data_IF_257092943815
#
_entry.id   IF_257092943815
#
_cell.length_a   1.000
_cell.length_b   1.000
_cell.length_c   1.000
_cell.angle_alpha   90.00
_cell.angle_beta   90.00
_cell.angle_gamma   90.00
#
_symmetry.space_group_name_H-M   'P 1'
#
loop_
_entity.id
_entity.type
_entity.pdbx_description
1 polymer ?
#
# COMPACT_ATOMS: atom_id res chain seq x y z
N UNK A 1 -0.67 9.62 8.58
CA UNK A 1 -0.21 11.07 7.49
C UNK A 1 -0.10 12.42 7.87
N UNK A 2 -1.17 13.10 8.39
CA UNK A 2 -0.98 14.36 8.75
C UNK A 2 -0.31 14.62 9.52
N UNK A 3 -0.01 13.46 10.75
CA UNK A 3 1.60 14.20 11.46
C UNK A 3 2.49 14.60 10.67
N UNK A 4 3.12 13.44 9.88
CA UNK A 4 4.11 13.24 9.01
C UNK A 4 3.79 14.67 7.93
N UNK A 5 2.65 14.74 7.25
CA UNK A 5 2.41 15.86 6.32
C UNK A 5 2.64 17.64 7.11
N UNK A 6 2.90 17.29 8.66
CA UNK A 6 2.88 18.25 9.59
C UNK A 6 4.44 19.00 10.16
N UNK A 7 5.19 17.29 10.20
CA UNK A 7 6.26 17.79 10.55
C UNK A 7 7.27 18.09 9.27
N UNK A 8 7.10 17.44 7.98
CA UNK A 8 7.19 17.96 6.84
C UNK A 8 7.41 19.87 6.84
N UNK A 9 5.71 20.24 7.04
CA UNK A 9 5.42 21.71 6.92
C UNK A 9 6.36 22.32 7.75
N UNK A 10 6.53 21.83 8.95
CA UNK A 10 6.98 22.79 9.82
C UNK A 10 8.61 22.56 9.88
N UNK A 11 9.38 21.51 9.29
CA UNK A 11 10.47 21.38 9.46
C UNK A 11 11.11 21.95 8.49
N UNK A 12 10.36 22.27 7.16
CA UNK A 12 10.53 23.06 5.83
C UNK A 12 10.91 24.40 6.01
N UNK A 13 9.55 25.11 7.37
CA UNK A 13 8.65 26.40 7.45
C UNK A 13 10.01 26.97 8.39
N UNK A 14 10.29 25.96 9.24
CA UNK A 14 11.18 26.19 10.48
C UNK A 14 12.60 26.71 10.25
N UNK A 15 13.13 25.85 9.28
CA UNK A 15 14.39 26.03 8.22
C UNK A 15 14.43 27.31 7.79
N UNK A 16 13.52 27.26 6.88
CA UNK A 16 13.38 28.80 5.95
C UNK A 16 13.63 29.94 6.43
N UNK A 17 12.51 30.43 7.54
CA UNK A 17 12.15 31.73 8.88
C UNK A 17 12.98 31.43 9.63
N UNK A 18 13.83 30.61 9.75
CA UNK A 18 14.69 30.42 10.79
C UNK A 18 13.67 30.38 12.36
N UNK A 19 12.74 29.63 12.57
CA UNK A 19 11.99 29.61 13.46
C UNK A 19 12.22 28.38 14.60
N UNK A 20 12.76 28.78 15.60
CA UNK A 20 13.24 27.72 16.39
C UNK A 20 11.63 26.37 17.05
N UNK A 21 10.51 27.29 17.17
CA UNK A 21 9.47 26.77 17.08
C UNK A 21 9.27 25.97 16.48
N UNK A 22 9.06 26.12 15.27
CA UNK A 22 8.37 25.30 14.13
C UNK A 22 9.75 24.43 14.46
N UNK A 23 11.04 24.35 14.31
CA UNK A 23 11.63 23.33 14.15
C UNK A 23 11.70 22.17 15.50
N UNK A 24 11.38 22.67 16.66
CA UNK A 24 10.98 21.85 17.81
C UNK A 24 9.69 21.11 17.55
N UNK A 25 8.29 21.42 17.31
CA UNK A 25 7.59 20.86 16.74
C UNK A 25 7.81 19.55 15.62
N UNK A 26 8.31 20.38 14.70
CA UNK A 26 8.75 18.95 13.62
C UNK A 26 8.94 18.27 14.16
N UNK A 27 11.11 18.18 14.83
CA UNK A 27 11.00 17.14 15.82
C UNK A 27 10.39 16.46 16.26
N UNK A 28 9.78 16.80 17.48
CA UNK A 28 8.14 15.90 18.38
C UNK A 28 7.14 15.26 17.23
N UNK A 29 6.98 16.18 16.09
CA UNK A 29 6.35 15.07 15.71
C UNK A 29 6.97 13.72 14.41
N UNK A 30 7.99 14.38 13.93
CA UNK A 30 8.90 13.28 13.45
C UNK A 30 9.15 11.98 14.49
N UNK A 31 9.65 12.17 15.51
CA UNK A 31 9.77 11.78 16.27
C UNK A 31 8.06 10.61 16.65
N UNK A 32 7.22 11.25 17.21
CA UNK A 32 6.00 10.25 17.14
C UNK A 32 5.72 9.51 15.95
N UNK A 33 5.93 9.78 15.15
CA UNK A 33 5.59 8.89 13.79
C UNK A 33 6.74 7.70 13.76
N UNK A 34 7.62 8.26 13.93
CA UNK A 34 8.74 7.11 14.02
C UNK A 34 8.67 5.87 14.65
N UNK A 35 7.78 6.25 15.95
CA UNK A 35 7.19 5.42 17.09
C UNK A 35 6.36 4.43 16.64
N UNK A 36 5.93 4.34 15.27
CA UNK A 36 4.86 4.20 14.88
C UNK A 36 5.15 2.88 13.80
N UNK A 37 6.26 2.64 13.40
CA UNK A 37 7.03 1.54 12.64
C UNK A 37 6.74 0.59 13.33
N UNK A 38 6.22 -0.43 12.65
CA UNK A 38 6.54 -1.72 13.29
C UNK A 38 7.90 -2.59 12.87
N UNK A 39 8.15 -3.59 13.31
CA UNK A 39 9.84 -4.16 13.22
C UNK A 39 9.86 -4.96 11.37
N UNK A 40 8.38 -4.91 10.63
CA UNK A 40 8.52 -5.05 9.52
C UNK A 40 8.49 -3.91 9.04
N UNK A 41 8.58 -2.75 8.98
CA UNK A 41 8.65 -1.63 8.44
C UNK A 41 7.05 -0.80 8.09
N UNK A 42 5.92 -1.63 8.61
CA UNK A 42 4.79 -1.38 8.13
C UNK A 42 4.63 0.66 9.04
N UNK A 43 4.22 1.20 8.91
CA UNK A 43 3.76 2.53 9.62
C UNK A 43 2.15 2.17 9.85
N UNK A 44 2.17 2.37 11.43
CA UNK A 44 0.70 1.96 12.11
C UNK A 44 0.13 3.81 11.96
N UNK A 45 -1.59 3.32 12.15
CA UNK A 45 -2.37 4.56 12.75
C UNK A 45 -3.32 5.44 11.59
N UNK A 46 -3.28 4.69 10.55
CA UNK A 46 -4.13 5.24 9.49
C UNK A 46 -5.48 5.61 10.17
N UNK A 47 -5.56 6.84 10.35
CA UNK A 47 -6.94 6.73 10.81
C UNK A 47 -7.26 6.89 12.45
N UNK A 48 -6.75 5.98 12.84
CA UNK A 48 -6.52 5.72 14.51
C UNK A 48 -5.02 5.43 15.18
N UNK A 49 -4.90 6.84 14.97
CA UNK A 49 -3.33 7.24 15.90
C UNK A 49 -2.81 6.01 17.11
N UNK A 50 -3.85 5.78 18.41
CA UNK A 50 -3.51 5.74 19.52
C UNK A 50 -4.06 3.52 19.81
N UNK A 51 -3.49 3.31 18.66
CA UNK A 51 -2.99 1.90 18.74
C UNK A 51 -4.25 0.73 19.10
N UNK A 52 -5.78 1.22 18.60
CA UNK A 52 -6.69 0.37 18.48
C UNK A 52 -6.25 -0.77 17.79
N UNK A 53 -6.35 -2.07 18.85
CA UNK A 53 -5.89 -3.15 17.91
C UNK A 53 -7.48 -4.01 17.60
N UNK A 54 -7.33 -4.76 16.26
CA UNK A 54 -8.52 -5.86 16.25
C UNK A 54 -8.83 -6.82 17.37
N UNK A 55 -9.70 -7.94 17.27
CA UNK A 55 -9.78 -8.86 18.09
C UNK A 55 -8.38 -9.73 17.87
N UNK A 56 -7.94 -10.08 15.86
CA UNK A 56 -6.89 -10.71 15.64
C UNK A 56 -5.66 -10.39 15.81
N UNK A 57 -5.63 -8.72 16.65
CA UNK A 57 -4.79 -8.13 16.68
C UNK A 57 -3.85 -7.44 15.44
N UNK A 58 -4.65 -7.06 14.74
CA UNK A 58 -4.46 -6.34 13.38
C UNK A 58 -3.91 -4.72 13.98
N UNK A 59 -3.61 -4.27 13.25
CA UNK A 59 -3.71 -2.84 13.44
C UNK A 59 -4.35 -1.76 12.36
N UNK A 60 -4.80 -0.77 12.75
CA UNK A 60 -4.52 0.44 11.42
C UNK A 60 -3.43 0.81 10.14
N UNK A 61 -3.60 0.05 9.25
CA UNK A 61 -2.52 0.04 8.48
C UNK A 61 -3.01 0.63 6.97
N UNK A 62 -2.46 1.10 6.30
CA UNK A 62 -2.88 1.25 4.66
C UNK A 62 -1.56 1.20 3.96
N UNK A 63 -1.03 0.55 2.98
CA UNK A 63 0.12 0.79 2.50
C UNK A 63 0.19 1.63 1.15
N UNK A 64 -1.24 1.96 0.95
CA UNK A 64 -1.13 2.72 -0.06
C UNK A 64 -0.89 4.34 0.46
N UNK A 65 -1.35 4.54 1.47
CA UNK A 65 -0.92 5.89 2.17
C UNK A 65 0.44 6.34 3.02
N UNK A 66 0.96 4.80 3.64
CA UNK A 66 2.40 4.83 3.87
C UNK A 66 3.57 5.20 3.08
N UNK A 67 3.27 4.74 1.37
CA UNK A 67 4.48 4.74 0.92
C UNK A 67 4.01 6.48 0.00
N UNK A 68 2.63 6.69 -0.05
CA UNK A 68 2.35 7.81 -0.93
C UNK A 68 2.83 9.05 -0.44
N UNK A 69 2.27 9.34 1.18
CA UNK A 69 2.01 10.32 1.36
C UNK A 69 2.72 10.22 3.08
N UNK A 70 2.82 9.38 3.54
CA UNK A 70 4.25 9.51 4.72
C UNK A 70 5.25 8.80 4.96
N UNK A 71 5.95 8.18 4.15
CA UNK A 71 7.02 7.71 4.01
C UNK A 71 7.88 9.25 3.38
N UNK A 72 7.60 9.74 2.52
CA UNK A 72 7.78 11.03 2.18
C UNK A 72 8.01 12.27 2.79
N UNK A 73 6.76 12.48 3.51
CA UNK A 73 6.88 13.73 4.60
C UNK A 73 7.59 13.59 5.39
N UNK A 74 7.56 12.14 6.04
CA UNK A 74 9.10 12.12 7.08
C UNK A 74 10.22 12.29 6.62
N UNK A 75 10.59 11.82 5.52
CA UNK A 75 11.73 11.53 4.69
C UNK A 75 12.02 13.38 4.24
N UNK A 76 11.14 14.21 4.13
CA UNK A 76 11.56 16.18 4.22
C UNK A 76 11.44 16.38 5.03
N UNK A 77 10.74 16.07 6.61
CA UNK A 77 11.11 16.60 7.89
C UNK A 77 12.56 15.80 8.39
N UNK A 78 12.57 15.00 8.33
CA UNK A 78 14.10 14.49 8.70
C UNK A 78 15.21 15.29 7.69
N UNK A 79 14.82 15.49 6.26
CA UNK A 79 15.82 16.26 5.51
C UNK A 79 16.10 17.45 6.27
N UNK A 80 14.92 18.11 6.16
CA UNK A 80 14.95 20.21 6.59
C UNK A 80 15.77 20.33 7.76
N UNK A 81 15.38 18.81 9.08
CA UNK A 81 16.07 19.49 10.29
C UNK A 81 17.48 18.80 10.16
N UNK A 82 18.19 18.27 9.15
CA UNK A 82 19.83 17.72 8.67
C UNK A 82 19.78 16.39 9.84
N UNK A 83 18.43 15.89 9.87
CA UNK A 83 18.71 14.21 10.62
C UNK A 83 19.08 13.19 9.90
N UNK A 84 20.49 12.32 9.63
CA UNK A 84 20.75 11.64 8.75
C UNK A 84 20.08 10.59 9.51
N UNK A 85 20.06 10.27 10.36
CA UNK A 85 20.15 9.04 11.71
C UNK A 85 18.34 8.40 11.39
N UNK A 86 17.53 9.37 11.53
CA UNK A 86 16.32 9.29 10.97
C UNK A 86 16.03 9.11 9.68
N UNK A 87 16.89 9.36 8.66
CA UNK A 87 16.86 9.71 7.15
C UNK A 87 17.45 7.33 6.99
N UNK A 88 18.53 7.55 7.25
CA UNK A 88 18.90 6.24 7.24
C UNK A 88 18.04 5.05 7.18
N UNK A 89 17.19 5.31 9.20
CA UNK A 89 16.48 4.24 9.52
C UNK A 89 15.20 4.34 8.15
N UNK A 90 14.76 5.52 7.94
CA UNK A 90 13.60 5.74 6.98
C UNK A 90 13.89 4.51 5.93
N UNK A 91 15.03 4.41 5.37
CA UNK A 91 15.50 3.85 4.13
C UNK A 91 15.54 2.39 4.43
N UNK A 92 16.04 2.08 5.61
CA UNK A 92 16.25 0.53 6.02
C UNK A 92 14.19 -0.14 6.17
N UNK A 93 13.35 0.88 6.91
CA UNK A 93 12.39 0.68 7.03
C UNK A 93 11.42 0.29 5.67
N UNK A 94 11.72 1.14 4.85
CA UNK A 94 11.42 1.36 3.75
C UNK A 94 11.85 0.39 2.43
N UNK A 95 12.84 0.11 2.63
CA UNK A 95 13.53 -1.20 1.81
C UNK A 95 12.97 -2.73 2.19
N UNK A 96 12.25 -2.70 3.44
CA UNK A 96 11.34 -3.76 4.01
C UNK A 96 9.94 -3.66 3.49
N UNK A 97 9.24 -2.43 3.26
CA UNK A 97 8.49 -1.65 2.25
C UNK A 97 8.04 -2.52 0.94
N UNK A 98 9.45 -2.74 0.45
CA UNK A 98 9.62 -3.63 -1.14
C UNK A 98 8.86 -4.69 -1.66
N UNK A 99 8.82 -5.16 0.04
CA UNK A 99 7.99 -7.02 -0.03
C UNK A 99 6.45 -6.74 -0.78
N UNK A 100 6.10 -5.20 -0.96
CA UNK A 100 4.50 -4.96 -1.34
C UNK A 100 5.08 -4.59 -2.93
N UNK A 101 5.61 -4.31 -3.70
CA UNK A 101 6.20 -3.90 -4.87
C UNK A 101 6.30 -5.15 -5.45
N UNK A 102 5.22 -5.05 -6.91
CA UNK A 102 5.37 -6.51 -7.55
C UNK A 102 5.99 -5.86 -9.33
N UNK A 103 5.99 -6.98 -9.90
CA UNK A 103 6.89 -6.59 -11.16
C UNK A 103 6.79 -5.99 -11.99
N UNK A 104 5.27 -5.57 -11.91
CA UNK A 104 5.51 -4.11 -12.60
C UNK A 104 4.83 -3.07 -12.40
N UNK A 105 5.41 -2.50 -11.21
CA UNK A 105 5.51 -1.63 -10.38
C UNK A 105 4.40 -1.06 -9.87
N UNK A 106 3.15 -2.18 -9.55
CA UNK A 106 2.45 -2.10 -8.79
C UNK A 106 2.40 -2.52 -7.01
N UNK A 107 1.64 -1.88 -6.67
CA UNK A 107 1.85 -2.15 -4.98
C UNK A 107 0.79 -2.76 -4.64
N UNK A 108 0.77 -3.50 -3.28
CA UNK A 108 -0.46 -5.35 -3.18
C UNK A 108 -0.79 -4.10 -2.09
N UNK A 109 -1.29 -3.60 -2.11
CA UNK A 109 -2.73 -3.15 -1.03
C UNK A 109 -4.06 -3.95 -1.36
N UNK A 110 -4.15 -5.51 -1.78
CA UNK A 110 -4.90 -5.76 -1.56
C UNK A 110 -6.57 -6.25 -0.69
N UNK A 111 -5.58 -5.82 0.58
CA UNK A 111 -6.05 -6.18 1.67
C UNK A 111 -6.48 -4.96 2.79
N UNK A 112 -5.88 -3.57 2.33
CA UNK A 112 -5.84 -2.45 2.57
C UNK A 112 -6.93 -2.02 3.36
N UNK A 113 -7.15 -1.39 4.78
CA UNK A 113 -8.53 -0.99 4.92
C UNK A 113 -9.53 0.22 3.88
N UNK A 114 -8.49 1.11 3.38
CA UNK A 114 -8.67 1.57 1.86
C UNK A 114 -8.99 0.81 0.68
N UNK A 115 -9.17 -0.22 0.63
CA UNK A 115 -8.85 -0.52 -0.95
C UNK A 115 -10.41 -0.92 -1.18
N UNK A 116 -11.24 -0.51 -0.88
CA UNK A 116 -12.88 0.32 -1.29
C UNK A 116 -12.64 1.21 -2.12
N UNK A 117 -11.40 1.81 -2.66
CA UNK A 117 -11.36 3.41 -2.95
C UNK A 117 -10.46 2.91 -4.69
N UNK A 118 -9.87 1.86 -4.20
CA UNK A 118 -8.51 1.25 -5.40
C UNK A 118 -8.63 -0.33 -5.76
N UNK A 119 -8.27 -0.42 -6.70
CA UNK A 119 -7.70 -1.37 -7.09
C UNK A 119 -6.59 -1.85 -7.28
N UNK A 120 -5.33 -2.76 -7.61
CA UNK A 120 -3.95 -3.12 -8.22
C UNK A 120 -3.54 -1.92 -8.32
N UNK A 121 -4.44 -1.42 -9.62
CA UNK A 121 -3.60 -0.49 -10.38
C UNK A 121 -4.32 1.31 -9.56
N UNK A 122 -4.88 1.15 -8.70
CA UNK A 122 -5.49 2.20 -7.87
C UNK A 122 -4.33 3.27 -7.99
N UNK A 123 -4.91 4.55 -8.30
CA UNK A 123 -3.19 5.41 -8.05
C UNK A 123 -3.22 6.03 -7.18
N UNK A 124 -4.32 6.16 -5.75
CA UNK A 124 -3.22 6.20 -4.65
C UNK A 124 -2.28 5.70 -4.15
N UNK A 125 -2.37 4.48 -4.62
CA UNK A 125 -1.07 3.24 -4.00
C UNK A 125 0.25 3.61 -4.11
N UNK A 126 0.64 4.45 -4.70
CA UNK A 126 1.89 4.93 -5.87
C UNK A 126 1.96 6.60 -5.79
N UNK A 127 1.46 7.28 -5.53
CA UNK A 127 1.23 9.20 -5.66
C UNK A 127 2.61 9.32 -5.06
N UNK A 128 3.05 9.50 -4.08
CA UNK A 128 4.29 10.18 -3.47
C UNK A 128 5.42 9.13 -3.28
N UNK A 129 5.18 8.15 -3.92
CA UNK A 129 6.21 6.56 -3.24
C UNK A 129 7.32 7.10 -4.42
N UNK A 130 8.00 7.91 -5.74
CA UNK A 130 9.02 7.69 -6.37
C UNK A 130 9.54 8.79 -5.49
N UNK A 131 9.18 10.03 -5.11
CA UNK A 131 9.86 10.57 -4.01
C UNK A 131 10.48 10.51 -2.60
N UNK A 132 9.87 9.09 -2.24
CA UNK A 132 10.17 8.59 -1.33
C UNK A 132 11.95 8.00 -1.83
N UNK A 133 11.12 7.26 -2.51
CA UNK A 133 12.57 6.27 -3.13
C UNK A 133 13.39 6.81 -3.70
N UNK A 134 13.41 7.92 -4.39
CA UNK A 134 14.25 8.51 -4.63
C UNK A 134 15.47 9.22 -3.11
N UNK A 135 14.73 9.97 -2.48
CA UNK A 135 15.37 10.31 -1.58
C UNK A 135 15.87 9.64 -0.65
N UNK A 136 15.50 8.19 -0.23
CA UNK A 136 15.93 7.20 0.25
C UNK A 136 17.02 6.51 -0.43
N UNK A 137 17.23 6.62 -1.49
CA UNK A 137 17.91 5.38 -2.20
C UNK A 137 19.60 5.82 -2.60
N UNK A 138 19.61 7.32 -1.78
CA UNK A 138 21.37 7.42 -1.11
C UNK A 138 21.74 7.10 0.16
N UNK A 139 20.86 6.05 1.08
CA UNK A 139 21.45 5.18 2.06
C UNK A 139 20.67 4.05 1.42
N UNK A 140 19.85 3.62 0.86
CA UNK A 140 19.27 2.49 0.16
C UNK A 140 19.50 2.16 -1.16
N UNK A 141 20.83 1.90 -1.98
CA UNK A 141 20.77 1.80 -3.42
C UNK A 141 19.90 1.10 -3.91
N UNK A 142 19.00 -0.17 -3.57
CA UNK A 142 17.90 -1.49 -4.09
C UNK A 142 16.72 0.02 -4.32
N UNK A 143 15.99 1.13 -3.05
CA UNK A 143 14.78 1.77 -3.33
C UNK A 143 15.07 2.76 -5.00
N UNK A 144 16.43 3.21 -5.66
CA UNK A 144 15.96 3.51 -6.72
C UNK A 144 15.70 2.71 -7.87
N UNK A 145 15.95 1.49 -7.54
CA UNK A 145 15.29 0.54 -8.78
C UNK A 145 13.85 0.18 -8.25
N UNK A 146 13.15 0.78 -7.02
CA UNK A 146 11.51 0.96 -6.76
C UNK A 146 11.30 2.10 -7.26
N UNK A 147 11.66 3.34 -7.59
CA UNK A 147 11.25 4.18 -8.18
C UNK A 147 11.27 3.88 -9.29
N UNK A 148 12.23 3.49 -10.80
CA UNK A 148 12.01 3.22 -12.04
C UNK A 148 11.31 2.23 -12.02
N UNK A 149 10.72 1.52 -11.18
CA UNK A 149 9.52 0.69 -11.77
C UNK A 149 8.12 1.47 -11.26
N UNK A 150 8.26 2.35 -10.18
CA UNK A 150 7.25 2.84 -9.79
C UNK A 150 7.08 3.88 -11.30
N UNK A 151 7.80 4.57 -11.97
CA UNK A 151 7.59 5.39 -13.05
C UNK A 151 7.39 4.57 -14.34
N UNK A 152 7.73 3.52 -14.28
CA UNK A 152 7.50 2.47 -15.40
C UNK A 152 5.88 2.29 -15.41
N UNK A 153 5.29 2.16 -14.39
CA UNK A 153 3.78 2.20 -14.01
C UNK A 153 2.87 3.10 -14.47
N UNK A 154 3.45 4.64 -13.82
CA UNK A 154 2.71 5.60 -14.08
C UNK A 154 2.70 6.15 -15.35
N UNK A 155 4.01 5.80 -16.55
CA UNK A 155 3.74 6.04 -17.80
C UNK A 155 2.62 4.66 -18.52
N UNK A 156 2.50 3.22 -18.18
CA UNK A 156 1.80 2.82 -18.48
C UNK A 156 0.45 3.12 -18.74
N UNK A 157 -0.10 4.11 -17.40
CA UNK A 157 -1.56 4.47 -16.74
C UNK A 157 -1.46 5.64 -17.21
N UNK A 158 -0.59 6.69 -18.07
CA UNK A 158 -0.65 7.87 -18.28
C UNK A 158 -0.71 8.16 -20.12
N UNK A 159 -2.05 8.85 -20.20
CA UNK A 159 -2.28 8.55 -21.55
C UNK A 159 -3.02 10.58 -22.01
N UNK A 160 -2.68 11.17 -22.80
CA UNK A 160 -2.78 12.57 -23.03
C UNK A 160 -2.13 13.49 -21.74
N UNK A 161 -1.26 13.08 -21.43
CA UNK A 161 -0.85 13.44 -19.85
C UNK A 161 -1.36 13.74 -19.02
N UNK A 162 -2.56 12.82 -19.19
CA UNK A 162 -3.66 12.50 -17.58
C UNK A 162 -3.60 10.81 -17.06
N UNK A 163 -3.30 11.21 -15.85
CA UNK A 163 -2.89 9.49 -15.22
C UNK A 163 -4.93 8.78 -15.40
N UNK A 164 -4.67 7.88 -15.56
CA UNK A 164 -5.71 6.69 -15.39
C UNK A 164 -5.63 5.77 -14.80
N UNK A 165 -6.66 5.27 -13.68
CA UNK A 165 -6.26 4.15 -12.89
C UNK A 165 -5.92 2.99 -13.13
N UNK A 166 -5.89 2.93 -14.38
CA UNK A 166 -5.13 1.83 -14.58
C UNK A 166 -4.75 1.58 -16.20
N UNK A 167 -3.84 0.79 -16.77
CA UNK A 167 -3.26 1.07 -18.03
C UNK A 167 -4.16 1.11 -18.86
N UNK A 168 -5.47 -0.10 -18.66
CA UNK A 168 -6.51 -0.32 -19.60
C UNK A 168 -7.74 0.26 -19.58
N UNK A 169 -7.76 1.62 -18.84
CA UNK A 169 -9.07 2.57 -18.35
C UNK A 169 -9.14 3.26 -19.42
N UNK A 170 -8.77 4.33 -20.32
CA UNK A 170 -8.31 4.28 -21.33
C UNK A 170 -9.42 3.78 -22.37
N UNK A 171 -9.04 2.18 -22.52
CA UNK A 171 -9.66 1.41 -23.55
C UNK A 171 -11.06 1.05 -22.96
N UNK A 172 -11.46 1.32 -22.05
CA UNK A 172 -12.57 0.86 -21.34
C UNK A 172 -13.74 2.49 -21.21
N UNK A 173 -13.31 3.42 -21.86
CA UNK A 173 -13.80 4.43 -21.65
C UNK A 173 -14.27 5.59 -20.47
N UNK A 174 -13.17 4.71 -19.67
CA UNK A 174 -13.08 5.49 -18.31
C UNK A 174 -12.03 7.03 -18.18
N UNK A 175 -12.84 7.92 -17.32
CA UNK A 175 -12.04 9.17 -17.38
C UNK A 175 -10.59 9.08 -16.50
N UNK A 176 -9.23 10.18 -16.75
CA UNK A 176 -8.75 9.76 -16.31
C UNK A 176 -8.89 10.51 -14.84
N UNK A 177 -8.23 11.02 -13.96
CA UNK A 177 -8.13 12.04 -12.56
C UNK A 177 -7.23 12.79 -12.00
N UNK A 178 -8.00 14.34 -12.71
CA UNK A 178 -7.23 15.62 -12.42
C UNK A 178 -6.48 15.52 -11.14
N UNK A 179 -7.19 15.44 -9.92
CA UNK A 179 -6.50 15.30 -8.73
C UNK A 179 -5.19 14.90 -8.52
N UNK A 180 -5.41 13.25 -8.92
CA UNK A 180 -4.17 12.43 -9.12
C UNK A 180 -2.93 12.33 -9.98
N UNK A 181 -3.10 13.09 -11.39
CA UNK A 181 -2.18 13.62 -12.21
C UNK A 181 -1.70 14.65 -11.67
N UNK A 182 -2.13 15.41 -10.75
CA UNK A 182 -1.30 16.43 -10.13
C UNK A 182 -0.26 16.00 -8.93
N UNK A 183 -0.91 15.30 -7.80
CA UNK A 183 -0.10 14.15 -6.66
C UNK A 183 1.14 13.82 -7.56
N UNK A 184 1.01 12.92 -8.54
CA UNK A 184 2.40 12.35 -9.44
C UNK A 184 3.17 13.34 -9.43
N UNK A 185 2.77 14.13 -10.41
CA UNK A 185 3.60 15.10 -11.21
C UNK A 185 4.29 16.24 -9.81
N UNK A 186 3.75 16.19 -8.71
CA UNK A 186 4.16 16.80 -7.47
C UNK A 186 5.46 15.67 -6.83
N UNK A 187 4.82 14.43 -6.56
CA UNK A 187 5.91 13.50 -6.21
C UNK A 187 7.13 13.15 -7.34
N UNK A 188 6.91 13.36 -8.57
CA UNK A 188 8.03 13.35 -9.76
C UNK A 188 9.04 14.96 -9.59
N UNK A 189 8.30 15.82 -8.85
CA UNK A 189 8.75 16.96 -9.02
C UNK A 189 9.98 17.28 -7.63
N UNK A 190 9.42 16.34 -6.64
CA UNK A 190 10.16 16.31 -5.30
C UNK A 190 11.65 14.99 -5.96
N UNK A 191 11.15 14.33 -6.28
CA UNK A 191 11.90 13.28 -6.11
C UNK A 191 13.33 14.01 -7.47
N UNK A 192 13.04 14.57 -8.39
CA UNK A 192 14.11 15.69 -8.86
C UNK A 192 14.69 16.96 -8.33
N UNK A 193 14.13 17.68 -7.38
CA UNK A 193 14.39 18.47 -6.66
C UNK A 193 15.34 17.44 -4.91
N UNK A 194 15.45 16.35 -5.14
CA UNK A 194 15.86 15.50 -3.60
C UNK A 194 17.16 14.88 -4.74
N UNK A 195 17.87 15.03 -5.83
CA UNK A 195 18.68 15.12 -6.37
C UNK A 195 18.57 13.72 -7.04
N UNK A 196 17.98 13.20 -8.00
CA UNK A 196 18.57 11.70 -8.90
C UNK A 196 19.95 12.00 -8.95
N UNK A 197 20.90 11.42 -8.76
CA UNK A 197 22.31 11.09 -8.97
C UNK A 197 22.34 9.57 -10.31
N UNK A 198 22.64 10.39 -10.85
CA UNK A 198 22.98 9.21 -12.16
C UNK A 198 23.90 8.02 -11.92
N UNK A 199 23.56 6.81 -11.92
CA UNK A 199 24.53 5.89 -11.72
C UNK A 199 24.58 5.38 -10.66
N UNK A 200 23.42 5.09 -9.75
CA UNK A 200 23.36 4.06 -8.24
C UNK A 200 23.00 2.81 -9.05
N UNK A 201 23.79 1.84 -8.16
CA UNK A 201 23.93 0.53 -8.72
C UNK A 201 22.29 0.00 -8.74
N UNK A 202 22.37 -0.86 -9.79
CA UNK A 202 20.91 -1.65 -10.00
C UNK A 202 20.79 -2.74 -8.49
N UNK A 203 19.60 -2.59 -8.00
CA UNK A 203 19.40 -3.23 -6.75
C UNK A 203 18.27 -4.41 -7.67
N UNK A 204 18.12 -5.67 -6.61
CA UNK A 204 17.40 -6.56 -7.05
C UNK A 204 16.00 -6.30 -5.92
N UNK A 205 14.38 -6.22 -6.35
CA UNK A 205 13.79 -6.40 -5.22
C UNK A 205 13.02 -7.74 -4.84
N UNK A 206 12.20 -7.75 -4.10
CA UNK A 206 12.24 -8.93 -3.45
C UNK A 206 11.36 -9.52 -4.80
N UNK A 207 10.11 -8.67 -5.43
CA UNK A 207 9.68 -9.54 -6.60
C UNK A 207 10.28 -10.24 -7.84
N UNK A 208 11.54 -9.95 -7.60
CA UNK A 208 12.14 -9.87 -9.01
C UNK A 208 12.93 -11.02 -8.87
N UNK A 209 13.28 -12.12 -7.29
CA UNK A 209 13.81 -13.01 -7.34
C UNK A 209 12.81 -14.24 -6.82
N UNK A 210 13.54 -15.57 -7.41
CA UNK A 210 12.59 -16.86 -7.83
C UNK A 210 12.49 -17.82 -6.66
N UNK A 211 13.30 -17.47 -5.17
CA UNK A 211 13.40 -18.18 -4.44
C UNK A 211 12.01 -18.55 -3.53
N UNK A 212 11.87 -19.43 -2.99
CA UNK A 212 10.04 -19.44 -2.03
C UNK A 212 10.89 -19.13 -1.39
N UNK A 213 9.72 -18.03 -0.30
CA UNK A 213 9.63 -17.48 0.87
C UNK A 213 8.20 -17.53 0.89
N UNK A 214 8.27 -17.59 2.37
CA UNK A 214 6.82 -17.02 2.67
C UNK A 214 7.15 -16.14 4.00
N UNK A 215 6.47 -15.43 4.13
CA UNK A 215 6.28 -14.00 5.27
C UNK A 215 5.51 -13.50 5.55
N UNK A 216 4.77 -13.86 7.09
CA UNK A 216 4.11 -13.32 7.91
C UNK A 216 4.18 -11.69 7.96
N UNK A 217 3.20 -11.04 8.14
CA UNK A 217 3.10 -9.91 8.94
C UNK A 217 1.59 -9.70 10.18
N UNK A 218 2.28 -9.67 11.23
CA UNK A 218 1.36 -10.47 11.98
C UNK A 218 0.38 -9.07 12.56
N UNK A 219 0.76 -7.75 12.18
CA UNK A 219 0.54 -6.74 12.34
C UNK A 219 -0.93 -6.59 11.44
N UNK A 220 -1.19 -7.14 10.38
CA UNK A 220 -1.78 -7.07 9.19
C UNK A 220 -2.47 -8.37 9.10
N UNK A 221 -2.22 -9.42 9.83
CA UNK A 221 -2.27 -10.97 9.60
C UNK A 221 -2.59 -11.64 8.27
N UNK A 222 -1.46 -11.17 7.22
CA UNK A 222 -0.93 -10.98 5.98
C UNK A 222 0.18 -11.98 6.04
N UNK A 223 0.09 -13.41 5.20
CA UNK A 223 1.03 -13.95 4.55
C UNK A 223 1.42 -13.71 2.99
N UNK A 224 2.61 -12.55 2.83
CA UNK A 224 3.39 -12.74 1.62
C UNK A 224 3.92 -14.22 1.02
N UNK A 225 3.61 -14.61 0.18
CA UNK A 225 4.32 -16.45 -0.34
C UNK A 225 4.85 -15.46 -1.80
N UNK A 226 6.04 -16.46 -2.02
CA UNK A 226 6.74 -15.90 -3.29
C UNK A 226 7.34 -17.58 -3.73
N UNK A 227 7.00 -18.13 -4.86
CA UNK A 227 7.17 -19.05 -5.32
C UNK A 227 7.49 -19.36 -6.91
N UNK A 228 9.17 -19.48 -7.87
CA UNK A 228 9.17 -19.55 -8.76
C UNK A 228 8.45 -17.91 -9.56
N UNK A 229 8.00 -18.15 -10.64
CA UNK A 229 6.69 -17.14 -11.42
C UNK A 229 5.65 -16.42 -10.02
N UNK A 230 5.42 -17.27 -8.93
CA UNK A 230 4.34 -16.75 -8.76
C UNK A 230 4.74 -15.67 -7.63
N UNK A 231 3.31 -14.95 -7.00
CA UNK A 231 3.47 -13.97 -5.80
C UNK A 231 2.15 -14.20 -5.55
N UNK A 232 1.85 -14.48 -3.93
CA UNK A 232 0.31 -14.15 -3.19
C UNK A 232 0.23 -13.91 -2.14
N UNK A 233 -0.68 -13.51 -2.10
CA UNK A 233 -0.90 -12.75 -0.33
C UNK A 233 -2.40 -13.28 0.21
N UNK A 234 -2.31 -14.07 1.25
CA UNK A 234 -3.47 -14.27 2.02
C UNK A 234 -3.36 -13.97 3.02
N UNK A 235 -4.72 -13.30 3.44
CA UNK A 235 -4.81 -12.44 4.46
C UNK A 235 -6.18 -12.54 5.36
N UNK A 236 -6.06 -12.74 6.60
CA UNK A 236 -6.81 -12.43 7.44
C UNK A 236 -7.43 -10.72 8.11
N UNK A 237 -6.84 -10.14 7.91
CA UNK A 237 -6.68 -8.68 8.11
C UNK A 237 -8.46 -7.95 8.55
N UNK A 238 -8.53 -7.76 9.58
CA UNK A 238 -9.87 -7.37 10.19
C UNK A 238 -10.32 -5.91 10.33
N UNK A 239 -9.10 -5.23 10.14
CA UNK A 239 -9.01 -3.73 10.62
C UNK A 239 -9.92 -3.12 9.69
N UNK A 240 -11.38 -2.32 9.87
CA UNK A 240 -11.85 -1.52 9.32
C UNK A 240 -12.06 -0.30 9.38
N UNK A 241 -11.41 0.82 8.64
CA UNK A 241 -12.12 2.16 8.99
C UNK A 241 -13.19 2.68 8.73
N UNK A 242 -14.56 2.05 8.09
CA UNK A 242 -15.63 2.28 8.07
C UNK A 242 -16.58 1.88 8.79
N UNK A 243 -17.12 2.71 9.05
CA UNK A 243 -18.33 2.07 10.05
C UNK A 243 -19.44 0.98 9.19
N UNK A 244 -19.66 0.12 9.79
CA UNK A 244 -20.62 -1.31 9.20
C UNK A 244 -19.46 -2.22 8.84
N UNK A 245 -18.33 -2.56 9.31
CA UNK A 245 -17.58 -4.10 9.18
C UNK A 245 -16.61 -3.67 8.04
N UNK A 246 -15.88 -4.75 8.44
CA UNK A 246 -14.84 -4.55 7.00
C UNK A 246 -15.51 -4.97 5.42
N UNK A 247 -14.87 -4.48 4.70
CA UNK A 247 -15.44 -4.20 3.35
C UNK A 247 -14.24 -4.74 2.69
N UNK A 248 -13.57 -5.61 3.17
CA UNK A 248 -11.96 -5.92 2.40
C UNK A 248 -11.71 -6.94 2.63
N UNK A 249 -10.40 -8.06 1.54
CA UNK A 249 -10.54 -8.63 1.76
C UNK A 249 -9.63 -9.40 2.99
N UNK A 250 -10.52 -9.90 3.71
CA UNK A 250 -10.27 -10.86 5.32
C UNK A 250 -10.47 -12.20 5.05
N UNK A 251 -10.27 -12.66 6.27
CA UNK A 251 -11.29 -13.93 6.73
C UNK A 251 -10.21 -15.44 6.32
N UNK A 252 -8.54 -14.98 6.16
CA UNK A 252 -8.27 -15.86 5.01
C UNK A 252 -8.07 -16.13 3.53
N UNK A 253 -8.59 -14.89 3.01
CA UNK A 253 -8.97 -14.29 1.64
C UNK A 253 -7.65 -14.47 0.78
N UNK A 254 -7.58 -15.49 -0.19
CA UNK A 254 -6.52 -15.37 -1.23
C UNK A 254 -6.66 -13.99 -2.00
N UNK A 255 -6.11 -12.85 -1.03
CA UNK A 255 -6.27 -10.97 -1.85
C UNK A 255 -5.33 -10.83 -3.19
N UNK A 256 -4.19 -12.14 -3.44
CA UNK A 256 -3.51 -11.48 -4.46
C UNK A 256 -3.09 -12.86 -5.00
N UNK A 257 -2.90 -12.68 -6.23
CA UNK A 257 -2.20 -13.95 -6.76
C UNK A 257 -1.82 -13.14 -8.33
N UNK A 258 -0.57 -13.41 -8.61
CA UNK A 258 0.62 -12.41 -9.74
C UNK A 258 1.49 -13.81 -9.99
N UNK A 259 1.69 -14.16 -11.68
CA UNK A 259 2.50 -14.37 -12.18
C UNK A 259 3.15 -13.79 -12.91
N UNK A 260 4.72 -13.59 -12.88
CA UNK A 260 5.38 -12.58 -13.33
C UNK A 260 5.26 -12.56 -15.04
N UNK A 261 5.11 -13.84 -15.24
CA UNK A 261 5.11 -14.18 -16.83
C UNK A 261 3.84 -13.62 -17.42
N UNK A 262 2.42 -13.66 -16.92
CA UNK A 262 1.47 -13.07 -17.44
C UNK A 262 0.95 -11.97 -16.46
N UNK A 263 1.20 -11.70 -15.71
CA UNK A 263 0.70 -10.03 -14.82
C UNK A 263 -0.22 -10.78 -13.51
N UNK A 264 -1.39 -10.18 -13.27
CA UNK A 264 -2.29 -10.41 -11.94
C UNK A 264 -2.80 -11.40 -12.30
N UNK A 265 -3.52 -12.05 -11.80
CA UNK A 265 -4.37 -13.14 -11.62
C UNK A 265 -5.28 -12.92 -10.86
N UNK A 266 -5.15 -12.81 -9.32
CA UNK A 266 -6.57 -12.44 -8.69
C UNK A 266 -5.90 -11.29 -7.63
N UNK A 267 -6.74 -9.79 -7.75
CA UNK A 267 -6.27 -9.01 -7.20
C UNK A 267 -7.55 -7.80 -6.09
N UNK A 268 -7.62 -8.77 -5.29
CA UNK A 268 -8.71 -8.70 -4.41
C UNK A 268 -9.04 -7.12 -4.14
N UNK A 269 -10.24 -6.52 -4.24
CA UNK A 269 -10.91 -4.89 -3.62
C UNK A 269 -11.65 -5.00 -2.70
N UNK A 270 -12.67 -4.47 -2.91
CA UNK A 270 -14.18 -4.46 -2.28
C UNK A 270 -14.85 -5.40 -2.43
N UNK A 271 -15.79 -6.12 -1.16
CA UNK A 271 -16.79 -7.04 -0.95
C UNK A 271 -18.15 -6.54 -1.84
N UNK A 272 -18.32 -5.01 -1.37
CA UNK A 272 -19.09 -4.78 -2.15
C UNK A 272 -18.85 -3.10 -2.86
N UNK A 273 -18.74 -3.15 -3.85
CA UNK A 273 -18.48 -1.82 -4.36
C UNK A 273 -19.10 -0.69 -4.39
N UNK A 274 -18.43 0.49 -3.42
CA UNK A 274 -19.11 1.80 -3.01
C UNK A 274 -18.03 3.09 -3.85
N UNK A 275 -18.91 3.51 -4.60
CA UNK A 275 -18.03 4.87 -4.78
C UNK A 275 -18.53 6.15 -3.87
N UNK A 276 -17.17 5.90 -3.19
CA UNK A 276 -16.97 6.75 -2.00
C UNK A 276 -16.40 8.26 -2.63
N UNK A 277 -15.32 7.95 -3.42
CA UNK A 277 -15.31 9.59 -3.90
C UNK A 277 -14.83 9.53 -5.43
N UNK A 278 -15.75 10.28 -5.83
CA UNK A 278 -16.19 10.34 -7.55
C UNK A 278 -14.77 11.02 -7.84
N UNK A 279 -14.04 11.88 -8.09
CA UNK A 279 -12.96 12.45 -8.15
C UNK A 279 -11.59 11.59 -7.99
N UNK A 280 -11.68 10.05 -7.49
CA UNK A 280 -10.62 9.40 -6.88
C UNK A 280 -10.09 8.48 -8.06
N UNK A 281 -10.62 8.01 -9.57
CA UNK A 281 -10.50 7.29 -10.29
C UNK A 281 -11.43 6.45 -10.12
N UNK A 282 -12.20 6.32 -9.45
CA UNK A 282 -13.18 5.18 -8.57
C UNK A 282 -14.36 4.82 -10.04
N UNK A 283 -14.07 3.69 -10.31
CA UNK A 283 -15.21 3.54 -11.80
C UNK A 283 -16.55 3.93 -10.51
N UNK A 284 -17.70 4.66 -12.16
CA UNK A 284 -18.61 4.99 -11.34
C UNK A 284 -19.26 3.51 -11.62
N UNK A 285 -20.16 3.69 -10.33
CA UNK A 285 -21.31 2.16 -10.44
C UNK A 285 -22.25 2.52 -11.86
N UNK A 286 -21.99 2.24 -12.19
CA UNK A 286 -22.98 2.23 -14.09
C UNK A 286 -24.17 1.42 -13.98
N UNK A 287 -25.24 1.39 -12.98
CA UNK A 287 -26.83 0.72 -12.99
C UNK A 287 -26.61 -0.34 -12.62
N UNK A 288 -25.81 -0.76 -12.62
CA UNK A 288 -25.47 -2.45 -11.95
C UNK A 288 -24.68 -2.59 -10.74
N UNK A 289 -24.60 -3.57 -9.85
CA UNK A 289 -23.86 -3.59 -8.84
C UNK A 289 -22.61 -4.36 -9.20
N UNK A 290 -21.60 -3.71 -9.06
CA UNK A 290 -20.50 -4.56 -9.71
C UNK A 290 -20.02 -6.02 -8.58
N UNK A 291 -19.78 -6.85 -9.04
CA UNK A 291 -19.39 -7.73 -8.42
C UNK A 291 -18.00 -7.89 -7.82
N UNK A 292 -18.17 -8.68 -6.26
CA UNK A 292 -16.79 -8.38 -5.80
C UNK A 292 -16.08 -9.06 -6.25
N UNK A 293 -15.06 -8.22 -5.59
CA UNK A 293 -13.43 -8.36 -6.61
C UNK A 293 -12.80 -9.12 -5.11
N UNK A 294 -13.44 -9.97 -4.15
CA UNK A 294 -12.87 -10.89 -3.30
C UNK A 294 -13.06 -12.22 -3.75
N UNK A 295 -11.52 -13.16 -3.80
CA UNK A 295 -12.12 -14.30 -3.31
C UNK A 295 -12.96 -15.32 -2.10
N UNK A 296 -14.13 -15.62 -2.39
CA UNK A 296 -14.96 -16.46 -1.40
C UNK A 296 -15.53 -17.40 -1.48
N UNK A 297 -16.14 -18.03 -0.16
CA UNK A 297 -17.62 -19.09 -1.09
C UNK A 297 -18.30 -18.23 0.08
N UNK A 298 -20.08 -18.53 -0.79
CA UNK A 298 -20.76 -17.64 -0.51
C UNK A 298 -22.10 -18.46 -0.57
N UNK A 299 -23.22 -18.34 0.27
CA UNK A 299 -24.40 -18.66 0.14
C UNK A 299 -25.17 -17.79 0.42
N UNK A 300 -26.70 -18.42 0.04
CA UNK A 300 -27.85 -16.96 0.27
C UNK A 300 -29.14 -18.10 0.84
N UNK A 301 -29.33 -17.94 2.04
CA UNK A 301 -30.69 -18.56 3.13
C UNK A 301 -31.02 -17.27 3.57
N UNK A 302 -32.82 -17.87 3.21
CA UNK A 302 -33.68 -16.53 3.84
C UNK A 302 -33.52 -15.68 3.16
N UNK A 303 -32.65 -15.18 1.98
CA UNK A 303 -32.50 -13.66 1.86
C UNK A 303 -31.17 -12.89 1.96
N UNK A 304 -30.94 -13.93 3.51
CA UNK A 304 -29.23 -13.31 4.01
C UNK A 304 -28.21 -14.33 3.26
N UNK A 305 -27.03 -13.02 2.73
CA UNK A 305 -25.71 -13.62 2.35
C UNK A 305 -25.21 -14.18 3.17
N UNK A 306 -24.05 -14.93 2.75
CA UNK A 306 -23.80 -15.63 4.23
C UNK A 306 -21.88 -15.57 3.21
N UNK A 307 -20.56 -15.20 3.96
CA UNK A 307 -19.74 -15.28 3.38
C UNK A 307 -18.51 -15.59 4.38
N UNK A 308 -17.28 -16.53 3.70
CA UNK A 308 -16.38 -17.06 4.58
C UNK A 308 -15.34 -15.36 4.69
N UNK A 309 -15.06 -14.18 3.86
CA UNK A 309 -14.56 -13.51 3.70
C UNK A 309 -14.19 -12.54 4.76
N UNK A 310 -15.12 -12.50 5.61
CA UNK A 310 -15.41 -11.67 6.92
C UNK A 310 -15.12 -12.42 8.08
N UNK A 311 -14.51 -13.86 7.70
CA UNK A 311 -14.53 -14.11 9.23
C UNK A 311 -13.90 -13.89 10.40
N UNK A 312 -13.87 -13.39 11.73
CA UNK A 312 -12.64 -12.86 12.37
C UNK A 312 -12.12 -13.75 13.32
N UNK A 313 -12.84 -15.20 13.30
CA UNK A 313 -11.82 -16.44 13.52
C UNK A 313 -11.19 -17.02 12.72
N UNK A 314 -11.45 -16.79 11.43
CA UNK A 314 -10.43 -17.69 10.40
C UNK A 314 -9.23 -18.08 10.96
N UNK A 315 -8.61 -19.11 10.60
CA UNK A 315 -7.17 -20.05 11.48
C UNK A 315 -6.28 -19.99 9.34
N UNK A 316 -5.30 -19.28 9.51
CA UNK A 316 -4.61 -19.52 8.30
C UNK A 316 -3.13 -20.15 8.73
N UNK A 317 -3.31 -21.15 8.41
CA UNK A 317 -1.21 -22.32 8.51
C UNK A 317 -0.95 -22.19 6.41
N UNK A 318 0.64 -21.40 6.73
CA UNK A 318 1.00 -21.16 5.53
C UNK A 318 2.29 -22.42 5.45
N UNK A 319 2.53 -23.29 4.73
CA UNK A 319 3.18 -23.86 4.96
C UNK A 319 4.25 -24.00 3.49
N UNK A 320 5.46 -24.52 3.76
CA UNK A 320 6.21 -24.43 2.42
C UNK A 320 7.09 -26.01 1.96
N UNK A 321 6.67 -26.71 1.01
CA UNK A 321 7.66 -28.03 1.42
C UNK A 321 8.03 -28.31 0.17
N UNK A 322 9.01 -28.21 -0.73
CA UNK A 322 9.88 -28.71 -1.68
C UNK A 322 9.70 -27.65 -2.83
N UNK A 323 8.67 -27.92 -3.81
CA UNK A 323 8.42 -27.28 -4.64
C UNK A 323 6.72 -27.08 -4.54
N UNK A 324 6.27 -26.40 -3.54
CA UNK A 324 5.15 -26.66 -3.36
C UNK A 324 4.66 -25.37 -1.91
N UNK A 325 4.01 -24.71 -2.14
CA UNK A 325 4.06 -23.64 -1.07
C UNK A 325 1.89 -23.90 -0.73
N UNK A 326 1.59 -24.35 0.41
CA UNK A 326 0.29 -24.70 0.90
C UNK A 326 -0.40 -23.48 1.89
N UNK A 327 -1.34 -22.71 1.35
CA UNK A 327 -1.92 -22.13 2.41
C UNK A 327 -3.39 -22.83 2.58
N UNK A 328 -3.65 -23.53 4.31
CA UNK A 328 -4.75 -24.46 4.88
C UNK A 328 -5.60 -23.31 5.35
N UNK A 329 -6.66 -23.09 4.87
CA UNK A 329 -7.72 -21.79 5.38
C UNK A 329 -8.72 -22.82 6.47
N UNK A 330 -8.88 -22.55 7.40
CA UNK A 330 -10.23 -23.00 8.12
C UNK A 330 -11.24 -21.54 8.22
N UNK A 331 -12.65 -21.26 7.32
CA UNK A 331 -12.92 -20.04 7.78
C UNK A 331 -14.72 -20.57 7.62
N UNK A 332 -15.43 -19.93 8.84
CA UNK A 332 -16.31 -20.13 8.86
C UNK A 332 -17.68 -18.78 7.63
N UNK A 333 -19.33 -19.29 7.71
CA UNK A 333 -19.46 -18.88 7.44
C UNK A 333 -19.96 -17.23 7.89
N UNK A 334 -20.11 -16.14 7.59
CA UNK A 334 -20.79 -15.05 8.26
C UNK A 334 -22.04 -14.23 7.62
N UNK A 335 -22.82 -13.94 8.46
CA UNK A 335 -23.96 -12.75 7.70
C UNK A 335 -23.83 -11.76 6.97
N UNK A 336 -23.92 -11.52 5.78
CA UNK A 336 -23.58 -10.35 5.11
C UNK A 336 -24.98 -9.60 5.40
N UNK A 337 -24.84 -8.74 7.11
CA UNK A 337 -26.18 -7.93 7.45
C UNK A 337 -26.29 -6.04 6.49
#
# INVERSE_FOLDING_TARGET
>A
NYYAASAASMGMCGRHFKNENYIALSKTMLSYCMEHFTENGILMGEGHPHGDTTRRGCRPVDIGYDIEESIPCLADAAEALGDTDTLKRLAELTLKFTDFILPDGGIDNTFGSRNNKWTYFGSRTSDGAVAAFVMLAKYEPTLYEAAKRTVEQYEKCTADGLLYGGPHYKLLGQKPCIHHTFCHAAGLADALCGGLKEDLPAGTLPCDTVETKVKHYPEIDTYKIKRGNWLASVTGYDFSNFRGGANHSSGGTLSMLYNRATGPVVMGSTLDYRLAEPLNMQLPMGGTRHSSLIMRLEYVEDGVRYVTCLDPDSVINVKASGDTVAADVTAHFVSLS
#
